data_IF_243804356286
#
_entry.id   IF_243804356286
#
_cell.length_a   1.000
_cell.length_b   1.000
_cell.length_c   1.000
_cell.angle_alpha   90.00
_cell.angle_beta   90.00
_cell.angle_gamma   90.00
#
_symmetry.space_group_name_H-M   'P 1'
#
loop_
_entity.id
_entity.type
_entity.pdbx_description
1 polymer ?
#
# COMPACT_ATOMS: atom_id res chain seq x y z
N UNK A 1 -10.37 11.59 -0.83
CA UNK A 1 -10.09 10.16 -0.66
C UNK A 1 -10.92 10.09 -2.39
N UNK A 2 -10.24 9.08 -3.47
CA UNK A 2 -11.12 9.16 -4.92
C UNK A 2 -12.12 7.82 -4.23
N UNK A 3 -13.35 7.85 -4.31
CA UNK A 3 -14.66 7.31 -3.80
C UNK A 3 -15.05 6.37 -5.43
N UNK A 4 -14.56 7.04 -6.08
CA UNK A 4 -14.93 7.13 -7.44
C UNK A 4 -14.68 5.56 -7.73
N UNK A 5 -13.32 5.60 -7.97
CA UNK A 5 -12.10 4.66 -8.01
C UNK A 5 -12.48 3.35 -7.59
N UNK A 6 -12.43 3.60 -6.50
CA UNK A 6 -13.02 2.56 -5.18
C UNK A 6 -14.08 1.74 -5.88
N UNK A 7 -15.22 2.54 -5.73
CA UNK A 7 -16.21 2.01 -6.11
C UNK A 7 -16.56 1.45 -8.12
N UNK A 8 -15.48 1.67 -8.66
CA UNK A 8 -15.19 1.30 -10.03
C UNK A 8 -14.26 -0.21 -10.56
N UNK A 9 -13.61 0.01 -8.99
CA UNK A 9 -12.53 -1.23 -8.84
C UNK A 9 -13.60 -2.85 -8.47
N UNK A 10 -14.48 -2.33 -7.34
CA UNK A 10 -15.58 -3.08 -7.45
C UNK A 10 -16.51 -3.24 -8.27
N UNK A 11 -16.84 -2.68 -8.75
CA UNK A 11 -18.23 -2.65 -10.51
C UNK A 11 -16.67 -3.86 -11.45
N UNK A 12 -15.74 -3.76 -11.18
CA UNK A 12 -15.01 -4.71 -12.10
C UNK A 12 -14.98 -6.09 -11.80
N UNK A 13 -14.27 -6.08 -10.43
CA UNK A 13 -14.41 -7.42 -9.77
C UNK A 13 -15.38 -8.33 -9.54
N UNK A 14 -16.40 -7.29 -9.61
CA UNK A 14 -18.23 -7.83 -9.31
C UNK A 14 -18.50 -8.62 -10.25
N UNK A 15 -18.04 -7.91 -11.81
CA UNK A 15 -18.40 -8.14 -13.13
C UNK A 15 -17.97 -9.33 -13.89
N UNK A 16 -16.35 -9.56 -13.19
CA UNK A 16 -15.66 -10.56 -13.78
C UNK A 16 -15.92 -12.06 -12.95
N UNK A 17 -16.40 -11.76 -11.10
CA UNK A 17 -16.70 -12.80 -10.41
C UNK A 17 -18.55 -13.16 -9.92
N UNK A 18 -19.41 -12.17 -11.06
CA UNK A 18 -20.53 -12.50 -11.06
C UNK A 18 -21.34 -11.70 -9.62
N UNK A 19 -20.34 -10.97 -8.57
CA UNK A 19 -20.57 -10.62 -7.60
C UNK A 19 -21.64 -9.31 -7.47
N UNK A 20 -22.38 -9.30 -6.51
CA UNK A 20 -23.90 -8.19 -6.13
C UNK A 20 -22.65 -6.92 -5.42
N UNK A 21 -22.18 -6.11 -7.20
CA UNK A 21 -21.66 -4.91 -6.18
C UNK A 21 -21.96 -3.49 -5.73
N UNK A 22 -23.45 -3.63 -5.40
CA UNK A 22 -24.23 -2.53 -4.41
C UNK A 22 -23.75 -3.36 -2.99
N UNK A 23 -23.97 -4.30 -2.89
CA UNK A 23 -23.57 -4.98 -2.01
C UNK A 23 -22.05 -4.57 -0.65
N UNK A 24 -21.38 -5.23 -2.06
CA UNK A 24 -20.15 -4.40 -1.53
C UNK A 24 -19.32 -2.99 -1.37
N UNK A 25 -20.03 -2.51 -1.93
CA UNK A 25 -19.93 -0.81 -2.11
C UNK A 25 -20.60 -0.18 -0.72
N UNK A 26 -21.97 -0.70 -0.56
CA UNK A 26 -22.31 -0.94 1.17
C UNK A 26 -22.00 -0.92 2.06
N UNK A 27 -21.10 -2.22 1.99
CA UNK A 27 -20.35 -2.91 2.83
C UNK A 27 -19.11 -1.64 3.20
N UNK A 28 -18.40 -1.64 2.15
CA UNK A 28 -17.35 -0.02 2.02
C UNK A 28 -17.62 0.60 2.52
N UNK A 29 -18.79 1.65 1.98
CA UNK A 29 -19.35 2.92 2.70
C UNK A 29 -19.56 2.82 4.26
N UNK A 30 -19.90 1.26 4.42
CA UNK A 30 -20.88 1.20 6.30
C UNK A 30 -19.20 1.31 7.10
N UNK A 31 -18.23 0.75 6.77
CA UNK A 31 -16.97 0.87 7.37
C UNK A 31 -16.73 2.02 7.68
N UNK A 32 -16.68 2.80 6.79
CA UNK A 32 -15.81 4.13 6.13
C UNK A 32 -16.94 5.10 6.87
N UNK A 33 -17.77 5.44 7.14
CA UNK A 33 -18.73 5.74 7.73
C UNK A 33 -18.68 5.48 9.47
N UNK A 34 -18.42 4.41 9.61
CA UNK A 34 -18.22 3.54 11.32
C UNK A 34 -16.93 4.47 11.65
N UNK A 35 -15.50 4.60 10.76
CA UNK A 35 -14.58 4.59 11.18
C UNK A 35 -14.33 6.07 11.43
N UNK A 36 -14.88 7.10 10.84
CA UNK A 36 -15.65 7.95 10.63
C UNK A 36 -15.85 9.05 11.71
N UNK A 37 -16.97 8.60 12.62
CA UNK A 37 -17.22 8.73 13.53
C UNK A 37 -16.82 8.34 15.02
N UNK A 38 -16.18 6.98 14.81
CA UNK A 38 -15.54 6.34 15.71
C UNK A 38 -14.51 6.25 15.23
N UNK A 39 -12.92 7.16 15.65
CA UNK A 39 -11.55 6.20 14.96
C UNK A 39 -11.11 5.40 15.88
N UNK A 40 -11.62 4.64 16.94
CA UNK A 40 -11.43 3.52 17.30
C UNK A 40 -11.87 2.47 16.99
N UNK A 41 -12.75 2.42 16.00
CA UNK A 41 -13.48 1.59 15.04
C UNK A 41 -12.37 0.49 14.70
N UNK A 42 -11.82 -0.84 14.95
CA UNK A 42 -11.50 -1.71 14.26
C UNK A 42 -12.11 -2.76 13.72
N UNK A 43 -12.08 -3.38 12.64
CA UNK A 43 -12.96 -4.57 11.98
C UNK A 43 -12.90 -5.04 12.29
N UNK A 44 -13.52 -6.15 12.60
CA UNK A 44 -13.66 -7.75 12.77
C UNK A 44 -12.21 -8.61 11.53
N UNK A 45 -10.88 -8.93 12.33
CA UNK A 45 -10.51 -9.80 10.93
C UNK A 45 -11.06 -10.82 9.61
N UNK A 46 -11.39 -10.39 8.31
CA UNK A 46 -11.89 -10.70 7.60
C UNK A 46 -11.27 -12.46 7.17
N UNK A 47 -12.29 -13.63 7.53
CA UNK A 47 -12.21 -15.29 6.85
C UNK A 47 -10.76 -15.32 6.00
N UNK A 48 -10.95 -14.52 4.96
CA UNK A 48 -9.92 -14.99 3.99
C UNK A 48 -8.46 -14.03 4.68
N UNK A 49 -8.28 -13.20 5.24
CA UNK A 49 -7.41 -12.89 5.39
C UNK A 49 -6.92 -14.06 6.79
N UNK A 50 -7.68 -14.05 7.09
CA UNK A 50 -7.03 -15.41 8.62
C UNK A 50 -6.75 -16.45 7.79
N UNK A 51 -7.59 -17.17 6.71
CA UNK A 51 -7.07 -18.22 5.79
C UNK A 51 -5.85 -17.82 5.43
N UNK A 52 -5.08 -16.87 4.98
CA UNK A 52 -3.70 -16.47 4.45
C UNK A 52 -2.83 -16.28 5.15
N UNK A 53 -3.05 -16.13 6.54
CA UNK A 53 -1.86 -15.81 8.02
C UNK A 53 -1.74 -17.51 7.96
N UNK A 54 -2.80 -18.08 8.01
CA UNK A 54 -2.50 -20.10 8.46
C UNK A 54 -1.14 -20.28 7.31
N UNK A 55 -0.92 -19.64 6.20
CA UNK A 55 -0.18 -20.49 5.54
C UNK A 55 0.78 -19.57 5.30
N UNK A 56 1.32 -18.44 7.12
CA UNK A 56 2.21 -17.68 6.81
C UNK A 56 3.39 -18.94 7.71
N UNK A 57 4.56 -19.02 6.64
CA UNK A 57 6.09 -19.27 7.15
C UNK A 57 6.64 -18.24 7.74
N UNK A 58 7.09 -18.18 9.03
CA UNK A 58 8.04 -17.52 9.64
C UNK A 58 9.39 -18.22 9.71
N UNK A 59 9.97 -18.78 8.51
CA UNK A 59 11.87 -19.06 8.24
C UNK A 59 11.78 -18.04 7.24
N UNK A 60 12.46 -17.20 7.93
CA UNK A 60 13.31 -15.77 7.59
C UNK A 60 14.16 -16.22 6.78
N UNK A 61 14.78 -17.29 6.61
CA UNK A 61 15.89 -18.19 5.48
C UNK A 61 15.32 -18.31 4.65
N UNK A 62 14.10 -18.32 4.37
CA UNK A 62 13.26 -18.47 3.25
C UNK A 62 12.65 -17.66 2.31
N UNK A 63 12.81 -16.20 3.39
CA UNK A 63 12.53 -14.89 2.74
C UNK A 63 13.64 -14.74 2.03
N UNK A 64 15.02 -14.68 2.52
CA UNK A 64 15.96 -14.41 2.59
C UNK A 64 16.52 -15.18 0.45
N UNK A 65 16.04 -16.01 0.74
CA UNK A 65 17.01 -16.96 -0.50
C UNK A 65 15.40 -16.62 -1.86
N UNK A 66 14.04 -16.09 -0.92
CA UNK A 66 13.28 -16.04 -2.02
C UNK A 66 13.50 -14.54 -2.24
N UNK A 67 14.12 -13.61 -1.79
CA UNK A 67 14.67 -12.11 -2.73
C UNK A 67 15.80 -12.31 -2.81
N UNK A 68 16.75 -13.29 -2.62
CA UNK A 68 17.93 -13.40 -3.84
C UNK A 68 17.43 -14.12 -5.31
N UNK A 69 16.68 -14.52 -5.83
CA UNK A 69 15.64 -15.13 -6.55
C UNK A 69 15.02 -13.33 -7.50
N UNK A 70 14.89 -12.75 -6.96
CA UNK A 70 14.36 -11.42 -7.12
C UNK A 70 14.94 -10.53 -7.77
N UNK A 71 16.28 -10.21 -7.01
CA UNK A 71 17.20 -9.26 -7.29
C UNK A 71 17.93 -8.91 -8.62
N UNK A 72 17.78 -8.19 -9.76
CA UNK A 72 18.36 -7.66 -10.86
C UNK A 72 19.73 -7.24 -10.53
N UNK A 73 20.78 -7.43 -11.04
CA UNK A 73 21.98 -6.30 -10.79
C UNK A 73 21.85 -4.80 -11.21
N UNK A 74 22.36 -4.11 -10.59
CA UNK A 74 22.81 -3.11 -10.82
C UNK A 74 24.19 -2.07 -11.11
N UNK A 75 23.93 -1.44 -11.71
CA UNK A 75 25.06 -0.96 -12.11
C UNK A 75 26.22 -0.18 -10.87
N UNK A 76 27.33 -0.43 -10.60
CA UNK A 76 28.01 0.08 -9.51
C UNK A 76 27.72 1.44 -9.43
N UNK A 77 28.01 2.66 -10.63
CA UNK A 77 27.04 4.25 -10.24
C UNK A 77 25.43 3.72 -9.39
N UNK A 78 25.36 2.67 -10.34
CA UNK A 78 23.49 2.65 -9.31
C UNK A 78 23.73 2.51 -7.96
N UNK A 79 24.45 2.05 -7.85
CA UNK A 79 24.72 1.09 -6.51
C UNK A 79 24.94 2.50 -5.44
N UNK A 80 26.67 2.89 -5.61
CA UNK A 80 26.93 3.87 -5.04
C UNK A 80 25.55 5.13 -4.58
N UNK A 81 24.62 5.27 -5.63
CA UNK A 81 23.50 6.50 -5.42
C UNK A 81 22.69 6.18 -4.63
N UNK A 82 22.48 4.97 -4.48
CA UNK A 82 21.88 3.91 -2.98
C UNK A 82 22.26 3.93 -1.96
N UNK A 83 23.35 3.75 -1.68
CA UNK A 83 24.60 2.87 -0.39
C UNK A 83 24.15 4.90 0.03
N UNK A 84 24.42 6.07 -0.93
CA UNK A 84 24.31 7.37 0.03
C UNK A 84 23.06 7.75 0.69
N UNK A 85 21.83 7.33 -0.33
CA UNK A 85 20.32 7.83 0.02
C UNK A 85 19.95 6.84 1.19
N UNK A 86 20.61 5.35 1.26
CA UNK A 86 20.32 4.70 2.04
C UNK A 86 21.09 5.04 3.64
N UNK A 87 22.25 5.36 4.00
CA UNK A 87 22.76 5.52 5.00
C UNK A 87 21.48 7.28 5.46
N UNK A 88 21.01 7.89 4.40
CA UNK A 88 20.75 8.76 4.75
C UNK A 88 19.27 8.87 5.49
N UNK A 89 18.55 7.55 5.32
CA UNK A 89 17.31 6.70 5.90
C UNK A 89 17.96 6.39 7.11
N UNK A 90 19.17 5.25 7.28
CA UNK A 90 19.53 4.90 8.17
C UNK A 90 19.76 5.99 9.59
N UNK A 91 20.70 6.96 9.42
CA UNK A 91 20.78 7.83 10.18
C UNK A 91 19.35 8.81 10.56
N UNK A 92 18.35 8.97 9.86
CA UNK A 92 17.04 9.32 10.22
C UNK A 92 15.84 8.34 11.13
N UNK A 93 16.60 7.17 10.32
CA UNK A 93 15.84 5.22 11.50
C UNK A 93 16.47 5.44 12.76
N UNK A 94 17.89 5.92 12.69
CA UNK A 94 19.05 5.93 14.43
C UNK A 94 17.79 7.04 15.16
N UNK A 95 18.15 8.12 14.97
CA UNK A 95 17.44 9.70 15.48
C UNK A 95 16.06 9.46 15.99
N UNK A 96 15.03 8.49 15.19
CA UNK A 96 14.13 8.28 15.93
C UNK A 96 14.08 7.01 17.30
N UNK A 97 15.28 6.02 16.82
CA UNK A 97 15.48 4.40 17.39
C UNK A 97 16.61 4.60 17.87
N UNK A 98 17.43 4.99 19.07
CA UNK A 98 18.70 5.19 19.72
C UNK A 98 19.38 3.78 19.59
N UNK A 99 18.64 2.66 20.09
CA UNK A 99 18.94 1.32 20.39
C UNK A 99 19.19 1.06 19.01
N UNK A 100 19.16 1.23 17.91
CA UNK A 100 19.85 0.50 16.51
C UNK A 100 20.76 0.67 16.42
N UNK A 101 21.81 -0.06 16.35
CA UNK A 101 23.03 0.27 15.83
C UNK A 101 23.61 0.28 13.79
N UNK A 102 24.57 0.82 13.93
CA UNK A 102 24.93 1.70 12.19
C UNK A 102 24.92 0.30 11.83
N UNK A 103 25.63 -0.28 12.13
CA UNK A 103 26.52 -2.00 11.20
C UNK A 103 25.07 -2.75 10.55
N UNK A 104 23.59 -2.97 11.40
CA UNK A 104 22.88 -2.92 10.93
C UNK A 104 21.77 -2.47 9.29
N UNK A 105 22.67 -1.45 8.72
CA UNK A 105 22.82 -1.06 8.10
C UNK A 105 23.29 -1.31 6.71
N UNK A 106 24.72 -1.91 7.33
CA UNK A 106 25.73 -2.13 6.35
C UNK A 106 24.89 -3.10 5.24
N UNK A 107 24.94 -2.52 3.40
CA UNK A 107 24.55 -2.91 2.69
C UNK A 107 25.17 -4.52 2.51
N UNK A 108 24.75 -5.99 2.54
CA UNK A 108 25.12 -7.22 2.25
C UNK A 108 25.04 -6.97 0.49
N UNK A 109 23.64 -6.83 0.17
CA UNK A 109 23.26 -7.24 -1.24
C UNK A 109 22.72 -5.84 -1.22
N UNK A 110 21.84 -5.58 -2.81
CA UNK A 110 21.09 -4.68 -3.53
C UNK A 110 21.06 -4.82 -5.05
N UNK A 111 19.82 -5.02 -5.42
CA UNK A 111 19.21 -5.20 -6.77
C UNK A 111 18.15 -4.69 -6.77
N UNK A 112 17.31 -4.65 -8.29
CA UNK A 112 16.23 -3.88 -8.79
C UNK A 112 15.02 -5.32 -8.20
N UNK A 113 13.94 -5.05 -8.37
CA UNK A 113 13.24 -6.12 -8.41
C UNK A 113 11.41 -5.33 -9.12
N UNK A 114 10.70 -6.80 -9.67
CA UNK A 114 9.73 -6.55 -10.34
C UNK A 114 8.53 -6.63 -9.38
N UNK A 115 8.23 -6.59 -8.18
CA UNK A 115 7.33 -7.47 -7.47
C UNK A 115 6.17 -5.90 -7.39
N UNK A 116 5.10 -6.53 -7.04
CA UNK A 116 4.12 -5.37 -6.65
C UNK A 116 2.97 -4.75 -8.11
N UNK A 117 2.06 -5.25 -7.73
CA UNK A 117 0.13 -5.18 -9.18
C UNK A 117 0.76 -3.59 -8.75
N UNK A 118 1.04 -3.34 -10.23
CA UNK A 118 0.80 -2.08 -10.67
C UNK A 118 2.03 -1.26 -10.17
N UNK A 119 3.08 -1.59 -9.38
CA UNK A 119 4.43 -1.08 -9.29
C UNK A 119 5.54 -2.00 -9.85
N UNK A 120 5.24 -3.06 -11.06
CA UNK A 120 6.08 -4.07 -11.48
C UNK A 120 7.36 -2.48 -12.40
N UNK A 121 6.49 -1.92 -13.19
CA UNK A 121 6.89 -1.46 -14.39
C UNK A 121 7.86 0.05 -13.86
N UNK A 122 8.10 0.51 -12.15
CA UNK A 122 9.07 0.92 -11.87
C UNK A 122 10.47 0.53 -11.03
N UNK A 123 10.89 1.48 -10.90
CA UNK A 123 12.67 1.51 -10.46
C UNK A 123 11.97 0.81 -8.90
N UNK A 124 11.88 0.20 -8.42
CA UNK A 124 12.18 -0.65 -7.32
C UNK A 124 13.61 -1.28 -7.21
N UNK A 125 13.59 -1.42 -5.22
CA UNK A 125 14.78 -1.68 -5.44
C UNK A 125 14.63 -2.58 -3.99
N UNK A 126 15.60 -3.86 -3.77
CA UNK A 126 15.72 -4.61 -2.29
C UNK A 126 16.55 -4.32 -2.33
N UNK A 127 16.83 -4.34 -0.42
CA UNK A 127 18.46 -3.94 -0.45
C UNK A 127 18.16 -4.73 1.50
N UNK A 128 19.65 -5.63 0.96
CA UNK A 128 19.79 -6.62 2.03
C UNK A 128 20.82 -5.99 3.10
N UNK A 129 20.20 -5.95 4.16
CA UNK A 129 21.78 -5.40 5.06
C UNK A 129 22.48 -6.40 6.45
N UNK A 130 23.35 -5.90 6.82
CA UNK A 130 23.40 -6.80 8.49
C UNK A 130 22.51 -7.12 9.10
N UNK A 131 22.21 -8.46 9.92
CA UNK A 131 21.48 -8.37 11.12
C UNK A 131 21.81 -8.09 12.12
N UNK A 132 20.98 -8.51 13.68
CA UNK A 132 21.58 -7.96 15.10
C UNK A 132 22.67 -8.97 15.13
N UNK A 133 22.87 -10.33 14.14
CA UNK A 133 24.24 -10.93 14.63
C UNK A 133 25.32 -10.77 13.39
N UNK A 134 26.42 -11.87 13.47
CA UNK A 134 27.27 -12.02 12.39
C UNK A 134 26.25 -13.00 11.15
N UNK A 135 25.57 -13.92 11.48
CA UNK A 135 24.86 -14.98 10.94
C UNK A 135 23.96 -14.47 9.78
N UNK A 136 24.20 -14.73 8.60
CA UNK A 136 23.75 -14.35 7.06
C UNK A 136 21.86 -14.37 7.12
N UNK A 137 21.39 -15.38 8.09
CA UNK A 137 20.21 -15.88 8.32
C UNK A 137 19.52 -15.06 9.12
N UNK A 138 20.11 -13.50 10.07
CA UNK A 138 19.53 -12.58 10.52
C UNK A 138 19.80 -11.39 9.75
N UNK A 139 19.36 -11.36 8.23
CA UNK A 139 20.00 -10.28 7.89
C UNK A 139 18.76 -9.57 7.22
N UNK A 140 18.77 -8.44 7.59
CA UNK A 140 17.29 -7.14 7.23
C UNK A 140 17.47 -7.24 5.86
N UNK A 141 15.76 -7.01 5.30
CA UNK A 141 15.45 -6.50 3.82
C UNK A 141 14.51 -5.48 3.97
N UNK A 142 15.07 -4.78 2.88
CA UNK A 142 14.42 -3.64 2.54
C UNK A 142 13.79 -3.28 1.16
N UNK A 143 12.78 -2.93 1.47
CA UNK A 143 12.00 -2.44 0.11
C UNK A 143 12.04 -0.62 -0.10
N UNK A 144 12.89 0.32 -1.17
CA UNK A 144 12.45 1.08 -2.03
C UNK A 144 11.97 1.08 -2.83
N UNK A 145 10.73 1.79 -2.89
CA UNK A 145 9.64 1.90 -3.69
C UNK A 145 9.75 3.35 -4.36
N UNK A 146 9.94 3.53 -5.96
CA UNK A 146 9.26 4.45 -6.25
C UNK A 146 8.38 5.53 -6.20
N UNK A 147 8.29 6.65 -5.59
CA UNK A 147 6.92 7.73 -6.03
C UNK A 147 7.06 7.86 -7.39
N UNK A 148 5.96 7.12 -8.09
CA UNK A 148 6.26 7.56 -9.68
C UNK A 148 4.57 8.96 -9.56
N UNK A 149 5.13 9.85 -10.70
CA UNK A 149 4.25 10.67 -11.27
C UNK A 149 3.23 10.08 -12.20
N UNK A 150 1.82 10.46 -12.51
CA UNK A 150 1.26 10.04 -13.54
C UNK A 150 0.70 11.71 -14.56
N UNK A 151 1.56 11.99 -14.88
CA UNK A 151 1.23 13.53 -15.35
C UNK A 151 -0.07 13.52 -16.46
N UNK A 152 -0.39 12.47 -16.83
CA UNK A 152 -1.63 12.14 -17.55
C UNK A 152 -2.91 12.35 -16.78
N UNK A 153 -2.89 12.18 -15.62
CA UNK A 153 -3.82 11.83 -14.26
C UNK A 153 -3.97 13.10 -13.85
N UNK A 154 -4.45 14.32 -15.02
CA UNK A 154 -4.36 15.84 -14.48
C UNK A 154 -5.64 15.99 -13.67
N UNK A 155 -6.41 14.71 -13.47
CA UNK A 155 -8.07 14.98 -12.48
C UNK A 155 -7.08 14.94 -10.83
N UNK A 156 -5.71 14.66 -10.70
CA UNK A 156 -5.62 14.41 -9.61
C UNK A 156 -4.42 15.82 -9.28
N UNK A 157 -4.68 16.62 -7.99
CA UNK A 157 -4.23 17.76 -7.73
C UNK A 157 -2.19 17.47 -7.63
N UNK A 158 -1.73 16.39 -7.17
CA UNK A 158 -0.88 16.19 -6.96
C UNK A 158 0.10 15.12 -7.81
N UNK A 159 -0.26 14.27 -9.15
CA UNK A 159 -0.33 13.61 -10.10
C UNK A 159 0.89 13.99 -10.64
N UNK A 160 1.52 15.51 -10.88
CA UNK A 160 2.36 15.54 -11.62
C UNK A 160 3.73 16.29 -10.37
N UNK A 161 3.66 15.76 -8.90
CA UNK A 161 4.80 15.83 -8.08
C UNK A 161 4.84 14.58 -7.21
N UNK A 162 5.89 14.23 -7.51
CA UNK A 162 6.42 13.26 -6.90
C UNK A 162 6.43 13.45 -5.13
N UNK A 163 5.42 12.94 -4.36
CA UNK A 163 5.58 13.19 -2.38
C UNK A 163 5.86 11.78 -2.10
N UNK A 164 6.98 11.52 -1.52
CA UNK A 164 7.44 10.10 -0.81
C UNK A 164 6.60 10.10 0.60
N UNK A 165 6.63 11.38 1.08
CA UNK A 165 5.67 11.81 2.40
C UNK A 165 4.31 11.41 2.55
N UNK A 166 3.37 11.52 1.58
CA UNK A 166 2.13 11.08 1.41
C UNK A 166 2.13 9.61 1.70
N UNK A 167 2.82 9.11 1.45
CA UNK A 167 2.49 7.56 1.85
C UNK A 167 2.79 7.34 3.02
N UNK A 168 4.20 7.80 4.02
CA UNK A 168 4.60 7.88 5.09
C UNK A 168 2.93 8.46 6.14
N UNK A 169 2.66 9.56 5.83
CA UNK A 169 1.41 9.72 6.28
C UNK A 169 0.25 8.96 6.38
N UNK A 170 0.16 8.34 5.26
CA UNK A 170 -0.87 7.75 5.14
C UNK A 170 -1.02 6.32 5.74
N UNK A 171 0.31 4.98 5.49
CA UNK A 171 0.78 4.59 6.75
C UNK A 171 0.22 4.60 7.93
N UNK A 172 0.82 5.66 8.97
CA UNK A 172 0.73 6.14 10.27
C UNK A 172 -0.38 6.45 10.40
N UNK A 173 -2.08 6.46 9.25
CA UNK A 173 -3.37 7.43 9.66
C UNK A 173 -4.06 6.01 9.22
N UNK A 174 -4.09 5.08 8.24
CA UNK A 174 -5.34 4.49 7.96
C UNK A 174 -4.40 3.15 8.21
N UNK A 175 -3.54 2.73 8.12
CA UNK A 175 -3.34 1.47 8.53
C UNK A 175 -2.84 0.98 9.76
N UNK A 176 -4.01 -0.43 10.65
CA UNK A 176 -4.12 -0.87 11.64
C UNK A 176 -2.88 -1.30 12.71
N UNK A 177 -1.68 -1.16 12.16
CA UNK A 177 0.00 -1.49 12.60
C UNK A 177 0.22 -1.07 11.11
N UNK A 178 0.98 0.33 11.38
CA UNK A 178 1.85 1.03 10.38
C UNK A 178 3.24 0.42 10.25
N UNK A 179 3.98 0.89 9.52
CA UNK A 179 5.53 0.13 9.47
C UNK A 179 5.85 0.58 9.96
N UNK A 180 6.93 -0.06 11.23
CA UNK A 180 7.70 0.46 12.15
C UNK A 180 8.93 1.71 11.69
N UNK A 181 9.54 0.88 10.49
CA UNK A 181 10.48 1.76 10.08
C UNK A 181 10.58 1.87 8.71
N UNK A 182 9.29 2.76 8.23
CA UNK A 182 8.98 3.67 7.06
C UNK A 182 9.77 4.91 7.03
N UNK A 183 9.96 5.07 6.05
CA UNK A 183 11.21 6.32 5.40
C UNK A 183 10.94 7.04 4.00
N UNK A 184 11.71 7.91 3.87
CA UNK A 184 11.23 8.69 2.55
C UNK A 184 13.15 9.07 1.95
N UNK A 185 13.26 8.59 1.08
CA UNK A 185 14.48 9.03 0.34
C UNK A 185 14.53 9.19 -1.14
N UNK A 186 16.01 10.33 -1.65
CA UNK A 186 15.97 10.48 -2.82
C UNK A 186 17.47 9.54 -3.59
N UNK A 187 16.94 8.74 -4.37
CA UNK A 187 18.06 7.88 -5.04
C UNK A 187 17.98 8.28 -6.62
N UNK A 188 19.37 9.09 -6.45
CA UNK A 188 19.67 9.76 -8.17
C UNK A 188 18.41 10.86 -8.26
N UNK A 189 17.68 11.93 -7.17
CA UNK A 189 17.41 12.59 -7.49
C UNK A 189 15.61 12.29 -7.86
N UNK A 190 15.21 10.92 -7.50
CA UNK A 190 13.71 10.60 -7.40
C UNK A 190 13.88 9.87 -6.56
N UNK A 191 12.61 10.63 -6.15
CA UNK A 191 11.67 10.15 -4.64
C UNK A 191 11.58 8.54 -4.37
N UNK A 192 11.90 8.05 -3.33
CA UNK A 192 11.15 6.82 -2.72
C UNK A 192 10.93 6.77 -1.18
N UNK A 193 9.68 6.19 -1.29
CA UNK A 193 9.56 5.24 0.05
C UNK A 193 9.90 4.22 0.25
N UNK A 194 10.38 3.96 1.75
CA UNK A 194 11.29 2.66 1.72
C UNK A 194 11.01 2.67 3.32
N UNK A 195 10.53 0.92 3.49
CA UNK A 195 9.98 -0.10 4.18
C UNK A 195 10.73 -1.06 4.50
N UNK A 196 11.06 -1.71 5.46
CA UNK A 196 10.87 -3.08 6.18
C UNK A 196 10.37 -4.25 5.39
N UNK A 197 11.03 -4.91 4.86
CA UNK A 197 10.54 -6.10 3.86
C UNK A 197 10.20 -7.28 4.97
N UNK A 198 9.02 -7.49 5.38
CA UNK A 198 8.28 -8.43 6.18
C UNK A 198 8.28 -10.03 5.80
N UNK A 199 8.46 -10.97 7.23
CA UNK A 199 8.35 -12.41 6.57
C UNK A 199 7.02 -13.29 5.81
N UNK A 200 6.11 -12.52 6.46
CA UNK A 200 4.46 -12.39 5.71
C UNK A 200 3.86 -11.77 5.03
N UNK A 201 5.26 -10.94 3.67
CA UNK A 201 4.61 -10.80 2.37
C UNK A 201 3.85 -12.08 1.91
N UNK A 202 3.00 -11.52 1.28
CA UNK A 202 1.93 -12.50 0.18
C UNK A 202 1.19 -11.63 -0.41
N UNK A 203 1.66 -12.07 -2.17
CA UNK A 203 0.50 -11.51 -3.32
C UNK A 203 -0.58 -12.06 -3.41
N UNK A 204 -1.59 -11.37 -3.31
CA UNK A 204 -2.86 -11.88 -3.71
C UNK A 204 -3.15 -12.57 -5.38
N UNK A 205 -2.84 -13.92 -5.37
CA UNK A 205 -3.18 -14.13 -6.91
C UNK A 205 -4.68 -13.30 -7.19
N UNK A 206 -4.88 -12.88 -8.49
CA UNK A 206 -5.95 -12.50 -8.91
C UNK A 206 -6.76 -13.31 -9.44
N UNK A 207 -6.47 -15.27 -9.90
CA UNK A 207 -7.17 -16.21 -9.82
C UNK A 207 -7.35 -17.24 -8.88
N UNK A 208 -7.28 -16.53 -7.68
CA UNK A 208 -7.66 -17.22 -6.13
C UNK A 208 -9.12 -17.70 -5.97
N UNK A 209 -9.60 -18.30 -6.51
CA UNK A 209 -11.40 -19.20 -6.60
C UNK A 209 -11.37 -19.34 -5.53
N UNK A 210 -10.65 -19.06 -4.20
CA UNK A 210 -11.18 -19.48 -2.85
C UNK A 210 -11.69 -18.17 -2.25
N UNK A 211 -12.18 -16.77 -2.95
CA UNK A 211 -12.10 -15.48 -2.36
C UNK A 211 -13.61 -15.57 -2.90
N UNK A 212 -14.64 -15.49 -1.96
CA UNK A 212 -16.12 -15.60 -2.48
C UNK A 212 -16.47 -14.35 -2.17
N UNK A 213 -18.35 -13.92 -2.67
CA UNK A 213 -18.35 -12.80 -2.13
C UNK A 213 -18.98 -12.41 -0.14
N UNK A 214 -18.53 -13.43 0.05
CA UNK A 214 -19.53 -12.91 1.31
C UNK A 214 -17.75 -12.48 2.11
N UNK A 215 -17.10 -12.98 2.03
CA UNK A 215 -15.33 -12.83 2.46
C UNK A 215 -15.36 -11.73 1.92
N UNK A 216 -15.52 -11.28 0.28
CA UNK A 216 -14.94 -9.90 -0.44
C UNK A 216 -15.70 -8.43 0.25
N UNK A 217 -17.16 -8.89 1.12
CA UNK A 217 -18.00 -8.46 1.68
C UNK A 217 -17.15 -7.66 3.53
N UNK A 218 -16.68 -9.13 3.82
CA UNK A 218 -15.52 -8.71 4.97
C UNK A 218 -14.65 -7.84 4.55
N UNK A 219 -13.83 -7.84 3.48
CA UNK A 219 -12.59 -7.55 3.46
C UNK A 219 -13.01 -5.74 3.04
N UNK A 220 -14.15 -5.34 2.01
CA UNK A 220 -14.52 -4.46 1.40
C UNK A 220 -15.39 -3.47 3.22
N UNK A 221 -15.51 -3.94 3.61
CA UNK A 221 -16.03 -3.48 4.96
C UNK A 221 -14.59 -3.09 5.75
N UNK A 222 -13.63 -3.64 6.25
CA UNK A 222 -12.57 -3.78 6.84
C UNK A 222 -11.45 -2.32 6.14
N UNK A 223 -11.30 -2.32 4.56
CA UNK A 223 -11.18 -1.46 3.78
C UNK A 223 -11.77 -0.25 4.12
N UNK A 224 -12.61 0.04 4.26
CA UNK A 224 -13.53 1.10 4.53
C UNK A 224 -13.08 1.62 5.97
N UNK A 225 -12.94 0.45 7.10
CA UNK A 225 -13.06 0.88 7.91
C UNK A 225 -11.34 2.14 8.38
N UNK A 226 -10.54 1.49 7.45
CA UNK A 226 -8.99 1.49 7.48
C UNK A 226 -9.00 3.24 6.85
N UNK A 227 -9.73 3.38 5.59
CA UNK A 227 -9.53 4.33 5.43
C UNK A 227 -10.23 5.32 6.02
N UNK A 228 -11.39 4.87 6.66
CA UNK A 228 -12.26 6.27 7.31
C UNK A 228 -11.72 6.69 8.59
N UNK A 229 -10.04 6.29 9.20
CA UNK A 229 -9.20 6.28 10.09
C UNK A 229 -8.42 7.53 10.10
N UNK A 230 -8.39 8.20 9.04
CA UNK A 230 -7.81 9.35 8.46
C UNK A 230 -7.56 9.64 7.17
N UNK A 231 -7.61 10.90 7.16
CA UNK A 231 -7.37 11.46 5.76
C UNK A 231 -6.01 11.33 5.38
N UNK A 232 -5.39 10.83 3.98
CA UNK A 232 -3.74 11.41 3.89
C UNK A 232 -3.73 12.83 3.57
N UNK A 233 -4.36 13.37 2.81
CA UNK A 233 -4.34 15.08 2.42
C UNK A 233 -4.22 16.13 3.38
N UNK A 234 -4.52 15.76 4.65
CA UNK A 234 -5.01 16.53 5.76
C UNK A 234 -4.64 16.60 7.10
N UNK A 235 -3.20 17.05 7.31
CA UNK A 235 -3.62 17.48 8.99
C UNK A 235 -4.33 18.09 9.30
N UNK A 236 -5.08 17.33 9.76
CA UNK A 236 -6.97 18.00 10.23
C UNK A 236 -6.74 19.16 11.76
N UNK A 237 -5.53 18.50 12.64
CA UNK A 237 -5.49 18.59 13.41
C UNK A 237 -5.28 19.98 14.04
N UNK A 238 -6.23 20.42 14.99
CA UNK A 238 -6.83 20.45 15.78
C UNK A 238 -8.12 20.19 15.56
N UNK A 239 -8.56 20.47 14.17
CA UNK A 239 -10.18 20.31 13.70
C UNK A 239 -10.44 18.56 12.92
N UNK A 240 -9.95 17.56 13.68
CA UNK A 240 -10.21 16.61 13.00
C UNK A 240 -11.73 15.69 13.57
N UNK A 241 -12.33 16.44 14.00
CA UNK A 241 -13.93 15.90 14.29
C UNK A 241 -14.44 16.68 13.36
N UNK A 242 -14.30 17.98 12.91
CA UNK A 242 -15.07 18.63 12.09
C UNK A 242 -14.87 18.21 10.83
N UNK A 243 -13.51 18.01 9.92
CA UNK A 243 -13.89 17.17 9.21
C UNK A 243 -14.34 15.82 8.72
N UNK A 244 -14.30 14.83 10.56
CA UNK A 244 -15.36 13.85 9.82
C UNK A 244 -16.47 14.03 10.30
N UNK A 245 -17.07 15.03 10.69
CA UNK A 245 -18.65 15.51 10.48
C UNK A 245 -18.58 15.53 9.15
N UNK A 246 -18.08 17.08 8.64
CA UNK A 246 -18.06 16.78 7.63
C UNK A 246 -18.29 15.53 5.98
N UNK A 247 -17.23 14.79 6.31
CA UNK A 247 -16.65 14.07 5.36
C UNK A 247 -18.16 12.91 5.34
N UNK A 248 -18.42 12.56 7.07
CA UNK A 248 -19.46 11.18 7.12
C UNK A 248 -21.22 12.57 6.48
N UNK A 249 -20.95 13.93 6.37
CA UNK A 249 -22.31 14.66 5.71
C UNK A 249 -22.12 14.16 4.24
N UNK A 250 -21.05 14.53 3.92
CA UNK A 250 -20.64 14.57 2.47
C UNK A 250 -20.85 13.42 1.58
N UNK A 251 -20.54 11.71 2.62
CA UNK A 251 -21.09 10.59 1.82
C UNK A 251 -22.73 10.48 2.06
N UNK A 252 -23.14 10.93 2.94
CA UNK A 252 -24.94 10.79 2.94
C UNK A 252 -25.38 11.33 1.81
N UNK A 253 -24.89 12.75 1.31
CA UNK A 253 -25.38 13.64 0.17
C UNK A 253 -24.95 13.03 -1.12
N UNK A 254 -23.47 12.31 -1.30
CA UNK A 254 -23.40 12.55 -2.58
C UNK A 254 -23.25 10.97 -2.99
N UNK A 255 -23.21 9.80 -1.93
CA UNK A 255 -23.02 8.45 -2.01
C UNK A 255 -23.38 7.98 -2.77
N UNK A 256 -24.84 8.15 -3.39
CA UNK A 256 -25.48 7.85 -4.38
C UNK A 256 -24.84 7.93 -5.99
N UNK A 257 -24.55 9.61 -5.66
CA UNK A 257 -24.03 10.16 -7.53
C UNK A 257 -22.65 9.72 -7.34
N UNK A 258 -22.03 9.66 -6.69
CA UNK A 258 -20.88 8.78 -6.66
C UNK A 258 -20.90 7.34 -7.16
N UNK A 259 -21.57 6.65 -6.62
CA UNK A 259 -21.84 5.48 -7.45
C UNK A 259 -22.41 5.22 -8.76
N UNK A 260 -23.16 6.56 -9.00
CA UNK A 260 -23.41 6.62 -10.48
C UNK A 260 -22.23 7.11 -11.43
N UNK A 261 -21.53 7.75 -11.03
CA UNK A 261 -20.67 8.37 -11.42
C UNK A 261 -19.39 7.29 -11.78
N UNK A 262 -19.46 6.55 -11.01
CA UNK A 262 -18.56 5.26 -10.77
C UNK A 262 -18.86 4.08 -12.24
N UNK A 263 -20.24 4.19 -11.85
CA UNK A 263 -20.87 3.06 -13.12
C UNK A 263 -20.39 3.52 -14.58
N UNK A 264 -20.66 4.91 -14.78
CA UNK A 264 -19.93 5.39 -16.21
C UNK A 264 -18.31 5.17 -16.41
N UNK A 265 -17.39 5.36 -15.41
CA UNK A 265 -16.28 4.83 -15.26
C UNK A 265 -15.94 3.39 -15.91
N UNK A 266 -16.96 2.41 -14.52
CA UNK A 266 -16.95 1.11 -15.22
C UNK A 266 -17.30 0.92 -16.40
N UNK A 267 -17.97 1.77 -17.47
CA UNK A 267 -18.88 0.69 -18.75
C UNK A 267 -16.97 1.51 -19.51
N UNK A 268 -16.87 2.40 -18.92
CA UNK A 268 -15.41 3.30 -19.99
C UNK A 268 -13.86 2.60 -20.27
N UNK A 269 -14.15 2.00 -18.52
CA UNK A 269 -13.08 1.20 -18.62
C UNK A 269 -13.05 -0.38 -19.03
N UNK A 270 -14.23 -0.90 -18.97
CA UNK A 270 -14.66 -2.24 -19.64
C UNK A 270 -14.65 -2.70 -20.77
N UNK A 271 -15.02 -1.38 -21.65
CA UNK A 271 -15.32 -1.81 -22.72
C UNK A 271 -14.43 -1.43 -23.56
N UNK A 272 -13.50 -0.75 -23.04
CA UNK A 272 -11.71 0.00 -23.35
C UNK A 272 -11.31 -1.92 -23.52
N UNK A 273 -10.71 -2.68 -22.26
CA UNK A 273 -10.40 -3.48 -22.06
C UNK A 273 -11.07 -4.60 -22.94
N UNK A 274 -12.47 -4.52 -23.35
CA UNK A 274 -12.94 -5.88 -24.42
C UNK A 274 -12.79 -5.86 -25.57
N UNK A 275 -11.69 -4.07 -26.02
CA UNK A 275 -11.44 -4.00 -27.22
C UNK A 275 -10.08 -4.17 -27.60
N UNK A 276 -9.44 -4.19 -26.49
CA UNK A 276 -7.92 -5.07 -26.06
C UNK A 276 -7.83 -6.30 -26.54
N UNK A 277 -9.26 -6.87 -25.62
CA UNK A 277 -8.80 -8.61 -25.85
C UNK A 277 -9.32 -9.17 -27.10
N UNK A 278 -10.15 -8.34 -27.92
CA UNK A 278 -10.01 -8.62 -29.11
C UNK A 278 -8.79 -8.42 -30.02
#
# INVERSE_FOLDING_TARGET
MDLVRIATSIRIASRMRSWDAWALWNGFVEGYVAALRDPTTRAPVPRYVTRIEEGFHHDHARLLAWCETLLEPISDERRARLEIAFATYADSLMARRPELRPEAFEIVRVGRHHLGVGSRHHRNYLIRTRGPSAAPEDDLVFEAKAVATNPDATCLPDAARPDPLRVLVADARIAYAPFRDVGAVSIAGRPYWIHEFVDDYVEVDLEDDALDQAQMLELAYDMGVQLGLGHPRSIAAPYGDELRRHLVAFVGDEGEALWEVSGRMFRQVWDGWEQLRR
#
